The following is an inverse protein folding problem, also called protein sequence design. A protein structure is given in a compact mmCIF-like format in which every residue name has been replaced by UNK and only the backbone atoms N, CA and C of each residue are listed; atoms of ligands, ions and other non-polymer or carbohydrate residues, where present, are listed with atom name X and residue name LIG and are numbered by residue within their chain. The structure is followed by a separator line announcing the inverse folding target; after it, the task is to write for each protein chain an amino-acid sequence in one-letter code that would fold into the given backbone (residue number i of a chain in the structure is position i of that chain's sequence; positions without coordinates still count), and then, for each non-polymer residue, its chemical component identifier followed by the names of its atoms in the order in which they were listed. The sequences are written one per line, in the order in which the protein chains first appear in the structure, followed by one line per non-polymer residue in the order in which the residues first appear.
data_IF_834959882713
#
_entry.id   IF_834959882713
#
_cell.length_a   1.000
_cell.length_b   1.000
_cell.length_c   1.000
_cell.angle_alpha   90.00
_cell.angle_beta   90.00
_cell.angle_gamma   90.00
#
_symmetry.space_group_name_H-M   'P 1'
#
loop_
_entity.id
_entity.type
_entity.pdbx_description
1 polymer ?
#
# COMPACT_ATOMS: atom_id res chain seq x y z
N UNK A 1 -2.66 -25.98 -6.73
CA UNK A 1 -1.81 -25.49 -5.96
C UNK A 1 -2.91 -23.87 -5.12
N UNK A 2 -3.49 -24.21 -3.63
CA UNK A 2 -4.47 -23.06 -3.14
C UNK A 2 -3.62 -22.04 -2.69
N UNK A 3 -3.67 -20.48 -3.32
CA UNK A 3 -3.00 -19.22 -2.46
C UNK A 3 -3.34 -19.80 -1.18
N UNK A 4 -2.47 -19.28 -0.42
CA UNK A 4 -2.90 -19.27 1.20
C UNK A 4 -3.79 -17.74 1.67
N UNK A 5 -4.12 -17.38 0.49
CA UNK A 5 -5.15 -16.10 0.57
C UNK A 5 -6.21 -15.76 -0.38
N UNK A 6 -7.45 -15.78 -0.04
CA UNK A 6 -8.50 -15.25 -1.19
C UNK A 6 -8.32 -13.83 -1.88
N UNK A 7 -8.11 -13.52 -3.06
CA UNK A 7 -7.95 -12.15 -3.70
C UNK A 7 -8.86 -11.20 -3.07
N UNK A 8 -10.19 -11.53 -2.43
CA UNK A 8 -10.89 -10.39 -1.12
C UNK A 8 -9.97 -10.08 -0.38
N UNK A 9 -9.33 -11.13 0.84
CA UNK A 9 -8.39 -10.98 1.37
C UNK A 9 -7.41 -9.86 1.18
N UNK A 10 -6.27 -10.17 -0.24
CA UNK A 10 -5.41 -9.25 -0.45
C UNK A 10 -5.72 -7.64 -0.80
N UNK A 11 -7.35 -8.11 -1.31
CA UNK A 11 -7.82 -6.43 -1.81
C UNK A 11 -7.88 -5.51 -0.13
N UNK A 12 -8.51 -6.23 0.38
CA UNK A 12 -8.97 -5.65 1.89
C UNK A 12 -7.71 -5.08 2.80
N UNK A 13 -6.78 -6.27 1.89
CA UNK A 13 -4.67 -5.31 2.67
C UNK A 13 -4.50 -3.91 2.42
N UNK A 14 -4.89 -3.98 0.91
CA UNK A 14 -4.69 -3.01 0.02
C UNK A 14 -5.61 -1.60 1.16
N UNK A 15 -6.49 -2.03 0.86
CA UNK A 15 -7.69 -1.15 1.43
C UNK A 15 -7.37 -0.35 2.96
N UNK A 16 -6.96 -1.53 3.70
CA UNK A 16 -6.31 -1.46 5.39
C UNK A 16 -5.36 -0.11 5.38
N UNK A 17 -4.40 -0.69 4.42
CA UNK A 17 -3.02 0.14 3.85
C UNK A 17 -3.04 1.64 3.69
N UNK A 18 -3.93 1.72 2.69
CA UNK A 18 -4.31 2.77 1.89
C UNK A 18 -4.84 4.09 2.76
N UNK A 19 -5.73 3.21 3.99
CA UNK A 19 -6.44 4.67 4.88
C UNK A 19 -5.51 4.71 5.68
N UNK A 20 -4.74 3.43 6.59
CA UNK A 20 -3.72 3.60 7.44
C UNK A 20 -2.85 4.34 7.23
N UNK A 21 -2.41 4.62 5.69
CA UNK A 21 -0.66 5.47 5.55
C UNK A 21 -1.17 6.88 4.83
N UNK A 22 -2.84 6.84 4.89
CA UNK A 22 -2.82 8.73 5.19
C UNK A 22 -2.70 9.51 6.12
N UNK A 23 -1.79 10.84 5.58
CA UNK A 23 -1.46 11.16 4.24
C UNK A 23 -0.06 11.48 3.81
N UNK A 24 0.05 10.15 4.45
CA UNK A 24 1.70 9.76 3.58
C UNK A 24 1.70 9.78 2.03
N UNK A 25 0.78 9.18 1.73
CA UNK A 25 0.72 9.28 0.43
C UNK A 25 1.28 10.66 -0.38
N UNK A 26 0.14 11.60 0.38
CA UNK A 26 0.90 13.35 -0.01
C UNK A 26 2.16 13.75 -0.22
N UNK A 27 2.78 12.87 0.73
CA UNK A 27 4.50 13.18 1.15
C UNK A 27 5.45 12.14 -0.16
N UNK A 28 4.68 10.93 -0.29
CA UNK A 28 5.00 10.31 -1.58
C UNK A 28 5.13 11.08 -2.78
N UNK A 29 4.01 11.86 -3.39
CA UNK A 29 4.00 12.65 -4.39
C UNK A 29 5.00 13.76 -4.04
N UNK A 30 5.22 14.19 -3.00
CA UNK A 30 6.00 15.47 -2.85
C UNK A 30 7.63 14.95 -3.07
N UNK A 31 8.09 14.04 -2.36
CA UNK A 31 9.01 13.64 -2.57
C UNK A 31 9.36 12.88 -4.08
N UNK A 32 8.18 12.52 -4.77
CA UNK A 32 8.35 11.78 -5.82
C UNK A 32 8.77 13.20 -6.53
N UNK A 33 7.90 14.07 -6.67
CA UNK A 33 8.59 15.97 -7.50
C UNK A 33 9.99 16.03 -7.49
N UNK A 34 10.27 16.10 -5.91
CA UNK A 34 11.23 16.39 -5.75
C UNK A 34 12.87 15.70 -6.06
N UNK A 35 12.20 13.88 -6.17
CA UNK A 35 13.12 13.31 -7.16
C UNK A 35 13.49 13.74 -8.54
N UNK A 36 12.48 14.12 -9.11
CA UNK A 36 12.37 14.39 -10.76
C UNK A 36 12.90 15.95 -10.86
N UNK A 37 12.71 16.75 -10.07
CA UNK A 37 13.30 17.95 -9.74
C UNK A 37 14.76 17.67 -9.77
N UNK A 38 15.25 17.13 -8.78
CA UNK A 38 17.10 17.08 -8.80
C UNK A 38 17.49 15.88 -10.09
N UNK A 39 16.67 14.71 -10.52
CA UNK A 39 17.23 14.33 -11.98
C UNK A 39 17.61 15.51 -13.06
N UNK A 40 15.85 16.40 -13.24
CA UNK A 40 16.19 16.71 -14.24
C UNK A 40 17.42 18.13 -14.02
N UNK A 41 17.27 19.14 -13.22
CA UNK A 41 18.62 19.99 -12.16
C UNK A 41 19.58 19.84 -11.31
N UNK A 42 20.50 19.23 -11.60
CA UNK A 42 21.43 17.43 -11.13
C UNK A 42 22.60 18.77 -10.34
N UNK A 43 22.69 18.71 -8.95
CA UNK A 43 23.28 19.30 -8.11
C UNK A 43 24.71 18.52 -7.13
N UNK A 44 25.59 18.84 -7.07
CA UNK A 44 26.06 18.58 -6.61
C UNK A 44 26.03 16.96 -5.10
N UNK A 45 24.78 17.52 -4.77
CA UNK A 45 24.26 16.32 -3.84
C UNK A 45 22.95 15.51 -4.49
N UNK A 46 22.78 16.08 -5.46
CA UNK A 46 21.41 15.43 -6.35
C UNK A 46 21.09 13.91 -6.21
N UNK A 47 22.83 13.26 -6.40
CA UNK A 47 22.52 11.80 -6.04
C UNK A 47 22.28 11.39 -4.73
N UNK A 48 22.72 11.68 -3.38
CA UNK A 48 22.16 11.49 -2.06
C UNK A 48 21.07 11.83 -2.01
N UNK A 49 20.51 12.93 -2.47
CA UNK A 49 18.91 13.20 -1.93
C UNK A 49 17.97 12.41 -2.76
N UNK A 50 18.39 12.11 -3.96
CA UNK A 50 17.23 10.78 -5.02
C UNK A 50 17.81 9.44 -4.24
N UNK A 51 19.07 8.85 -4.21
CA UNK A 51 19.65 7.38 -3.55
C UNK A 51 18.69 7.60 -2.07
N UNK A 52 18.98 8.62 -1.35
CA UNK A 52 18.12 8.78 0.07
C UNK A 52 16.89 8.95 -0.14
N UNK A 53 16.10 9.45 -1.11
CA UNK A 53 14.46 8.75 -1.36
C UNK A 53 14.17 8.02 -1.81
N UNK A 54 14.88 6.97 -3.02
CA UNK A 54 14.73 5.36 -2.89
C UNK A 54 15.16 4.71 -2.40
N UNK A 55 15.80 4.57 -1.18
CA UNK A 55 16.23 4.23 -0.04
C UNK A 55 15.18 4.29 0.90
N UNK A 56 14.57 5.32 1.32
CA UNK A 56 13.30 5.25 2.16
C UNK A 56 12.16 4.89 1.61
N UNK A 57 11.63 4.58 0.23
CA UNK A 57 10.67 4.55 0.01
C UNK A 57 10.89 2.79 0.11
N UNK A 58 12.01 2.09 -0.31
CA UNK A 58 12.17 1.01 0.02
C UNK A 58 12.11 0.48 1.17
N UNK A 59 12.39 0.89 2.19
CA UNK A 59 12.20 0.64 3.93
C UNK A 59 10.91 1.04 3.74
N UNK A 60 10.08 1.88 3.65
CA UNK A 60 8.88 2.03 3.61
C UNK A 60 7.96 0.79 3.49
N UNK A 61 8.48 0.36 2.29
CA UNK A 61 7.32 -0.56 1.87
C UNK A 61 8.06 -2.18 2.13
N UNK A 62 8.80 -2.17 2.56
CA UNK A 62 9.45 -3.59 3.79
C UNK A 62 8.72 -3.23 4.77
N UNK A 63 8.48 -2.58 5.70
CA UNK A 63 8.34 -1.93 6.97
C UNK A 63 6.83 -2.05 7.29
N UNK A 64 6.48 -1.09 6.28
CA UNK A 64 4.80 -1.06 6.43
C UNK A 64 3.96 -1.65 5.35
N UNK A 65 4.42 -1.82 4.35
CA UNK A 65 3.40 -2.86 3.82
C UNK A 65 3.50 -4.23 3.74
N UNK A 66 4.95 -4.45 3.62
CA UNK A 66 5.33 -5.86 4.06
C UNK A 66 4.81 -6.49 5.46
N UNK A 67 5.72 -6.27 6.00
CA UNK A 67 5.80 -6.34 7.21
C UNK A 67 4.62 -5.95 8.42
N UNK A 68 4.06 -4.85 8.46
CA UNK A 68 2.77 -4.19 8.84
C UNK A 68 1.46 -4.93 8.32
N UNK A 69 1.58 -4.97 7.52
CA UNK A 69 0.10 -4.99 6.24
C UNK A 69 0.25 -6.45 5.86
N UNK A 70 0.67 -6.95 5.20
CA UNK A 70 0.72 -7.95 4.21
C UNK A 70 1.26 -9.32 4.85
N UNK A 71 1.82 -9.06 6.06
CA UNK A 71 2.35 -10.56 6.62
C UNK A 71 1.02 -11.15 7.77
N UNK A 72 0.07 -10.41 7.56
CA UNK A 72 -1.31 -10.58 8.50
C UNK A 72 -1.91 -12.13 7.55
N UNK A 73 -1.63 -11.91 5.91
CA UNK A 73 -2.19 -12.41 5.57
C UNK A 73 -1.79 -13.86 5.48
N UNK A 74 -0.42 -13.38 4.75
CA UNK A 74 1.03 -14.30 4.39
C UNK A 74 2.15 -14.27 5.05
N UNK A 75 2.74 -14.96 5.57
CA UNK A 75 3.82 -14.69 6.62
C UNK A 75 4.83 -14.78 5.41
N UNK A 76 4.89 -15.28 4.25
CA UNK A 76 6.30 -14.91 3.45
C UNK A 76 6.08 -13.48 2.88
N UNK A 77 5.39 -12.63 3.75
CA UNK A 77 5.72 -11.39 3.89
C UNK A 77 6.83 -10.92 4.51
N UNK A 78 7.25 -11.29 4.93
CA UNK A 78 8.61 -11.02 6.23
C UNK A 78 9.97 -11.44 5.08
N UNK A 79 10.19 -12.18 4.56
CA UNK A 79 10.67 -12.59 3.57
C UNK A 79 11.04 -11.29 2.44
N UNK A 80 9.88 -11.04 1.79
CA UNK A 80 9.61 -9.85 0.94
C UNK A 80 10.01 -8.37 1.77
N UNK A 81 9.49 -8.60 3.11
CA UNK A 81 10.46 -7.72 3.78
C UNK A 81 12.17 -7.31 4.22
N UNK A 82 12.12 -8.49 4.17
CA UNK A 82 13.67 -8.34 4.09
C UNK A 82 14.62 -8.14 2.92
N UNK A 83 13.92 -8.61 1.75
CA UNK A 83 14.83 -8.35 0.83
C UNK A 83 14.29 -7.19 0.23
N UNK A 84 13.19 -6.35 0.81
CA UNK A 84 13.28 -4.65 0.20
C UNK A 84 13.92 -3.72 1.12
N UNK A 85 14.04 -4.09 2.63
CA UNK A 85 15.11 -3.57 3.39
C UNK A 85 16.91 -3.83 3.11
N UNK A 86 17.27 -4.92 2.38
CA UNK A 86 18.38 -5.21 2.22
C UNK A 86 18.17 -3.86 0.41
N UNK A 87 18.08 -3.83 -0.03
CA UNK A 87 17.37 -3.20 -1.36
C UNK A 87 17.90 -1.71 -0.64
N UNK A 88 17.19 -1.54 0.44
CA UNK A 88 16.93 -0.42 0.51
C UNK A 88 18.51 0.58 1.30
N UNK A 89 19.22 -0.42 2.05
CA UNK A 89 20.49 -0.38 2.46
C UNK A 89 21.53 -0.55 1.64
N UNK A 90 21.42 -0.92 0.51
CA UNK A 90 22.14 -1.15 -1.10
C UNK A 90 22.11 0.41 -1.65
N UNK A 91 21.01 0.77 -1.32
CA UNK A 91 20.50 1.80 -2.45
C UNK A 91 21.50 2.72 -1.37
N UNK A 92 21.14 3.55 0.11
CA UNK A 92 21.60 3.75 0.54
C UNK A 92 23.32 3.96 0.94
N UNK A 93 23.47 3.03 0.96
CA UNK A 93 24.87 2.59 0.46
C UNK A 93 25.75 3.65 -0.61
N UNK A 94 25.14 2.63 -1.70
CA UNK A 94 25.67 3.56 -2.69
C UNK A 94 25.78 4.67 -3.36
N UNK A 95 24.46 5.34 -2.44
CA UNK A 95 24.43 7.15 -2.28
C UNK A 95 25.38 7.49 -1.38
N UNK A 96 25.56 7.05 -0.54
CA UNK A 96 26.78 7.72 0.17
C UNK A 96 27.91 7.36 0.02
N UNK A 97 28.54 6.44 -0.90
CA UNK A 97 29.91 5.66 -1.30
C UNK A 97 30.45 7.30 -2.52
N UNK A 98 32.04 7.00 -2.09
CA UNK A 98 32.23 8.13 -2.83
C UNK A 98 32.34 8.49 -4.26
N UNK A 99 31.89 7.23 -5.06
CA UNK A 99 31.56 8.07 -6.83
C UNK A 99 30.32 8.44 -6.45
N UNK A 100 29.13 7.80 -5.41
CA UNK A 100 28.11 8.05 -5.26
C UNK A 100 27.11 7.99 -6.37
N UNK A 101 25.81 8.10 -7.01
CA UNK A 101 24.57 7.85 -7.49
C UNK A 101 25.04 9.32 -8.23
N UNK A 102 24.51 8.65 -9.48
CA UNK A 102 24.50 9.60 -10.72
C UNK A 102 22.72 9.56 -11.88
N UNK A 103 22.28 10.47 -11.08
CA UNK A 103 20.77 9.82 -12.07
C UNK A 103 20.74 11.11 -12.87
N UNK A 104 20.69 11.33 -14.43
CA UNK A 104 20.67 12.20 -15.51
C UNK A 104 19.57 11.71 -16.32
N UNK A 105 18.89 12.35 -16.54
CA UNK A 105 17.35 12.51 -18.19
C UNK A 105 18.56 12.32 -18.86
N UNK A 106 17.91 10.78 -20.13
CA UNK A 106 19.02 10.32 -21.25
C UNK A 106 18.14 10.24 -22.53
N UNK A 107 18.62 10.99 -23.47
CA UNK A 107 17.54 10.97 -24.69
C UNK A 107 18.07 9.81 -25.37
N UNK A 108 18.19 8.73 -24.66
CA UNK A 108 18.15 7.27 -25.64
C UNK A 108 17.00 6.51 -25.19
N UNK A 109 16.40 5.47 -25.71
CA UNK A 109 15.52 4.69 -25.27
C UNK A 109 15.42 4.09 -24.02
N UNK A 110 16.27 3.72 -23.65
CA UNK A 110 16.26 3.51 -21.89
C UNK A 110 15.84 4.48 -21.36
N UNK A 111 16.07 6.19 -21.60
CA UNK A 111 15.61 7.18 -21.02
C UNK A 111 14.62 7.36 -21.15
N UNK A 112 13.81 7.53 -22.38
CA UNK A 112 12.54 7.72 -23.05
C UNK A 112 11.75 6.44 -22.24
N UNK A 113 12.27 5.30 -22.32
CA UNK A 113 10.89 3.98 -21.49
C UNK A 113 10.89 4.56 -19.97
N UNK A 114 12.52 4.82 -19.39
CA UNK A 114 12.11 5.62 -18.10
C UNK A 114 11.07 6.30 -17.54
N UNK A 115 11.13 7.54 -18.72
CA UNK A 115 10.42 8.79 -18.15
C UNK A 115 8.61 8.04 -18.64
N UNK A 116 8.45 7.56 -19.63
CA UNK A 116 7.24 6.54 -19.97
C UNK A 116 6.80 6.37 -18.66
N UNK A 117 7.49 5.43 -18.07
CA UNK A 117 6.97 4.13 -16.79
C UNK A 117 6.88 5.69 -16.04
N UNK A 118 7.66 6.45 -15.50
CA UNK A 118 7.03 7.52 -14.82
C UNK A 118 5.73 8.22 -15.31
N UNK A 119 6.01 8.75 -15.66
CA UNK A 119 4.66 9.41 -16.35
C UNK A 119 3.58 8.32 -16.10
N UNK A 120 3.93 7.14 -16.27
CA UNK A 120 2.71 5.83 -16.88
C UNK A 120 2.27 6.32 -14.99
N UNK A 121 3.34 5.62 -13.94
CA UNK A 121 2.94 5.44 -12.92
C UNK A 121 2.24 6.65 -12.13
N UNK A 122 2.71 8.06 -12.18
CA UNK A 122 2.44 9.08 -11.90
C UNK A 122 1.12 10.02 -12.08
N UNK A 123 0.81 9.71 -13.38
CA UNK A 123 -0.50 10.14 -14.18
C UNK A 123 -1.49 9.26 -14.85
N UNK A 124 -1.03 8.66 -15.71
CA UNK A 124 -1.73 7.46 -16.14
C UNK A 124 -2.68 6.80 -15.17
N UNK A 125 -1.61 5.95 -14.62
CA UNK A 125 -2.31 4.75 -13.55
C UNK A 125 -3.64 5.59 -12.25
N UNK A 126 -3.27 6.83 -11.94
CA UNK A 126 -4.12 7.39 -11.42
C UNK A 126 -5.70 7.88 -11.41
N UNK A 127 -4.92 8.14 -13.20
CA UNK A 127 -6.16 8.78 -13.96
C UNK A 127 -7.67 7.35 -14.44
N UNK A 128 -6.41 6.59 -14.25
CA UNK A 128 -6.94 5.19 -14.92
C UNK A 128 -7.87 5.08 -13.81
N UNK A 129 -7.11 4.39 -12.64
CA UNK A 129 -8.18 3.42 -11.58
C UNK A 129 -9.39 4.84 -10.94
N UNK A 130 -9.06 6.64 -11.29
CA UNK A 130 -10.48 7.34 -11.35
C UNK A 130 -11.73 7.23 -12.13
N UNK A 131 -11.01 6.73 -13.34
CA UNK A 131 -12.08 6.46 -14.72
C UNK A 131 -12.56 5.07 -14.26
N UNK A 132 -12.02 4.53 -14.17
CA UNK A 132 -12.36 3.13 -13.76
C UNK A 132 -13.38 3.15 -11.83
N UNK A 133 -13.64 4.42 -11.60
CA UNK A 133 -14.34 4.30 -10.41
C UNK A 133 -13.93 3.95 -9.14
N UNK A 134 -12.19 3.89 -8.71
CA UNK A 134 -11.65 3.70 -8.12
C UNK A 134 -11.20 4.84 -7.20
N UNK A 135 -12.33 5.19 -6.62
CA UNK A 135 -12.52 6.68 -5.89
C UNK A 135 -11.48 6.03 -4.95
N UNK A 136 -9.92 7.09 -4.19
CA UNK A 136 -9.63 7.19 -2.70
C UNK A 136 -9.96 7.80 -1.70
N UNK A 137 -10.13 7.12 -0.42
CA UNK A 137 -9.73 5.67 -0.32
C UNK A 137 -10.73 4.75 -0.79
N UNK A 138 -10.46 3.83 -1.14
CA UNK A 138 -11.17 2.29 -1.65
C UNK A 138 -12.29 2.22 -0.75
N UNK A 139 -13.73 2.79 -0.70
CA UNK A 139 -14.66 2.29 0.42
C UNK A 139 -14.78 0.91 -0.25
N UNK A 140 -14.73 0.17 0.81
CA UNK A 140 -15.05 -1.47 0.32
C UNK A 140 -16.54 -1.75 -0.73
N UNK A 141 -16.86 -2.37 -1.61
CA UNK A 141 -18.14 -1.88 -2.42
C UNK A 141 -19.46 -2.17 -1.30
N UNK A 142 -19.60 -1.04 -1.07
CA UNK A 142 -20.72 -1.02 0.28
C UNK A 142 -21.21 -2.44 0.64
N UNK A 143 -20.55 -3.25 1.37
CA UNK A 143 -21.41 -4.46 1.94
C UNK A 143 -22.99 -4.01 1.36
N UNK A 144 -23.69 -4.89 0.08
CA UNK A 144 -25.05 -4.49 -0.15
C UNK A 144 -26.00 -4.97 1.42
N UNK A 145 -26.65 -3.72 1.76
CA UNK A 145 -27.39 -3.54 2.56
C UNK A 145 -27.55 -4.80 3.40
N UNK A 146 -26.75 -5.61 4.45
CA UNK A 146 -26.77 -6.58 5.49
C UNK A 146 -28.55 -6.91 5.22
N UNK A 147 -28.86 -8.02 5.17
CA UNK A 147 -30.41 -8.23 4.90
C UNK A 147 -31.06 -7.65 6.52
N UNK A 148 -32.31 -7.21 6.53
CA UNK A 148 -32.24 -6.50 7.71
C UNK A 148 -32.33 -7.79 9.05
N UNK A 149 -31.41 -7.71 10.25
CA UNK A 149 -31.35 -8.61 10.80
C UNK A 149 -32.25 -9.07 11.58
N UNK A 150 -32.93 -9.96 11.30
CA UNK A 150 -33.67 -10.92 12.02
C UNK A 150 -33.60 -10.57 13.32
N UNK A 151 -34.15 -9.77 13.90
CA UNK A 151 -34.92 -9.74 15.63
C UNK A 151 -35.27 -10.58 16.12
N UNK A 152 -35.18 -11.24 16.61
CA UNK A 152 -35.42 -12.49 17.17
C UNK A 152 -36.61 -11.42 18.53
N UNK A 153 -37.54 -10.93 17.95
CA UNK A 153 -38.41 -10.65 18.82
C UNK A 153 -39.59 -11.73 19.20
N UNK A 154 -40.06 -11.58 20.31
CA UNK A 154 -41.06 -12.50 20.88
C UNK A 154 -40.68 -14.10 21.33
N UNK A 155 -39.90 -14.09 22.30
CA UNK A 155 -39.93 -15.08 22.91
C UNK A 155 -41.48 -14.68 24.28
N UNK A 156 -42.99 -15.30 23.07
CA UNK A 156 -44.07 -15.25 24.16
C UNK A 156 -43.77 -16.03 25.79
N UNK A 157 -43.49 -15.39 26.60
CA UNK A 157 -43.12 -15.92 28.11
C UNK A 157 -45.07 -16.19 28.20
N UNK A 158 -45.28 -17.46 27.86
CA UNK A 158 -47.09 -17.44 28.08
C UNK A 158 -46.74 -18.36 29.79
N UNK A 159 -47.72 -17.60 30.48
CA UNK A 159 -47.73 -17.69 31.97
C UNK A 159 -48.30 -19.46 32.21
N UNK A 160 -47.00 -19.76 33.22
CA UNK A 160 -47.25 -21.31 33.66
C UNK A 160 -48.08 -21.34 34.84
N UNK A 161 -49.25 -22.05 34.59
CA UNK A 161 -49.75 -22.26 35.53
C UNK A 161 -49.58 -23.41 36.86
N UNK A 162 -49.36 -22.76 37.81
CA UNK A 162 -49.22 -23.85 39.03
C UNK A 162 -50.26 -24.57 38.75
N UNK A 163 -49.75 -25.97 39.10
CA UNK A 163 -50.33 -27.31 39.51
C UNK A 163 -49.68 -27.64 40.57
N UNK A 164 -50.13 -27.56 42.03
CA UNK A 164 -50.34 -28.01 43.03
C UNK A 164 -49.78 -30.16 42.45
N UNK A 165 -49.31 -30.70 42.72
CA UNK A 165 -50.11 -31.97 44.08
C UNK A 165 -48.66 -32.57 44.53
N UNK A 166 -49.44 -32.73 46.13
CA UNK A 166 -48.50 -33.62 46.81
C UNK A 166 -48.19 -34.77 46.67
N UNK A 167 -47.51 -35.30 47.04
CA UNK A 167 -46.93 -36.63 47.61
C UNK A 167 -45.74 -37.14 47.94
#
# INVERSE_FOLDING_TARGET
MNPPFSTAEFLAVFVRYNQGVWPAQVLFYVLAAAVLWFAWRPRARSGLVIGGALAFLWAWMGIVYHALYFSRINPAAYLFACAFLLQSALLLHAALSRGGLSFRPRADLVGVAGAALVAYALVAYPLIGYAAGQRYPRRPPSASRAPPSFSPSACCCGPRRASTFAC
#
